data_IF_021108984487
#
_entry.id   IF_021108984487
#
_cell.length_a   1.000
_cell.length_b   1.000
_cell.length_c   1.000
_cell.angle_alpha   90.00
_cell.angle_beta   90.00
_cell.angle_gamma   90.00
#
_symmetry.space_group_name_H-M   'P 1'
#
loop_
_entity.id
_entity.type
_entity.pdbx_description
1 polymer ?
2 water ?
#
# COMPACT_ATOMS: atom_id res chain seq x y z
N UNK A 1 -1.88 8.66 1.57
CA UNK A 1 -3.07 8.96 0.76
C UNK A 1 -3.56 7.68 0.12
N UNK A 2 -4.84 7.65 -0.18
CA UNK A 2 -5.37 6.54 -0.99
C UNK A 2 -4.95 6.94 -2.43
N UNK A 3 -5.21 6.06 -3.38
CA UNK A 3 -4.81 6.31 -4.75
C UNK A 3 -5.76 7.16 -5.56
N UNK A 4 -6.99 7.33 -5.06
CA UNK A 4 -7.93 8.13 -5.82
C UNK A 4 -8.99 7.33 -6.57
N UNK A 5 -9.74 8.07 -7.37
CA UNK A 5 -10.83 7.49 -8.13
C UNK A 5 -10.34 6.38 -9.05
N UNK A 6 -11.07 5.27 -9.05
CA UNK A 6 -10.71 4.13 -9.88
C UNK A 6 -9.87 3.09 -9.17
N UNK A 7 -9.38 3.44 -7.98
CA UNK A 7 -8.55 2.54 -7.21
C UNK A 7 -9.36 1.96 -6.04
N UNK A 8 -8.82 0.89 -5.46
CA UNK A 8 -9.52 0.10 -4.46
C UNK A 8 -9.11 0.37 -3.02
N UNK A 9 -9.95 -0.12 -2.10
CA UNK A 9 -9.73 0.13 -0.68
C UNK A 9 -8.48 -0.51 -0.12
N UNK A 10 -7.88 -1.45 -0.87
CA UNK A 10 -6.63 -2.06 -0.38
C UNK A 10 -5.42 -1.34 -0.93
N UNK A 11 -5.58 -0.14 -1.51
CA UNK A 11 -4.46 0.56 -2.13
C UNK A 11 -4.10 1.86 -1.45
N UNK A 12 -2.80 2.15 -1.42
CA UNK A 12 -2.27 3.38 -0.84
C UNK A 12 -1.19 3.85 -1.76
N UNK A 13 -1.02 5.17 -1.87
CA UNK A 13 -0.06 5.68 -2.84
C UNK A 13 1.35 5.65 -2.28
N UNK A 14 2.24 4.91 -2.95
CA UNK A 14 3.61 4.82 -2.50
C UNK A 14 4.22 6.23 -2.37
N UNK A 15 4.88 6.42 -1.24
CA UNK A 15 5.59 7.64 -0.87
C UNK A 15 4.69 8.77 -0.40
N UNK A 16 3.38 8.54 -0.37
CA UNK A 16 2.49 9.56 0.18
C UNK A 16 2.44 9.44 1.70
N UNK A 17 1.87 10.44 2.36
CA UNK A 17 1.83 10.42 3.81
C UNK A 17 0.93 9.34 4.41
N UNK A 18 1.23 8.95 5.65
CA UNK A 18 0.44 7.92 6.34
C UNK A 18 0.49 8.11 7.84
N UNK A 19 -0.67 7.91 8.44
CA UNK A 19 -0.85 8.06 9.88
C UNK A 19 -0.14 6.96 10.64
N UNK A 20 0.38 7.34 11.80
CA UNK A 20 1.13 6.37 12.58
C UNK A 20 0.29 5.15 13.04
N UNK A 21 -1.01 5.34 13.24
CA UNK A 21 -1.91 4.26 13.65
C UNK A 21 -1.99 3.12 12.65
N UNK A 22 -1.51 3.32 11.43
CA UNK A 22 -1.49 2.24 10.47
C UNK A 22 -0.64 1.08 10.99
N UNK A 23 0.30 1.36 11.89
CA UNK A 23 1.13 0.29 12.40
C UNK A 23 1.82 -0.42 11.24
N UNK A 24 1.90 -1.76 11.31
CA UNK A 24 2.58 -2.48 10.26
C UNK A 24 1.67 -3.06 9.23
N UNK A 25 0.48 -2.48 9.07
CA UNK A 25 -0.42 -2.97 8.01
C UNK A 25 0.26 -2.86 6.65
N UNK A 26 -0.02 -3.87 5.82
CA UNK A 26 0.49 -3.88 4.45
C UNK A 26 -0.64 -3.66 3.48
N UNK A 27 -0.42 -2.70 2.60
CA UNK A 27 -1.36 -2.35 1.53
C UNK A 27 -0.67 -2.49 0.18
N UNK A 28 -1.43 -2.35 -0.91
CA UNK A 28 -0.86 -2.39 -2.24
C UNK A 28 -0.66 -0.99 -2.76
N UNK A 29 0.41 -0.76 -3.53
CA UNK A 29 0.58 0.52 -4.19
C UNK A 29 -0.47 0.65 -5.29
N UNK A 30 -0.55 1.83 -5.87
CA UNK A 30 -1.55 2.07 -6.88
C UNK A 30 -1.45 1.18 -8.11
N UNK A 31 -0.23 0.92 -8.58
CA UNK A 31 -0.11 0.05 -9.73
C UNK A 31 0.04 -1.41 -9.42
N UNK A 32 -0.16 -1.75 -8.14
CA UNK A 32 -0.09 -3.11 -7.62
C UNK A 32 1.23 -3.81 -7.83
N UNK A 33 2.28 -3.06 -8.15
CA UNK A 33 3.59 -3.69 -8.33
C UNK A 33 4.40 -3.76 -7.05
N UNK A 34 3.81 -3.28 -5.94
CA UNK A 34 4.51 -3.36 -4.69
C UNK A 34 3.57 -3.36 -3.50
N UNK A 35 4.08 -3.93 -2.43
CA UNK A 35 3.43 -3.94 -1.13
C UNK A 35 4.01 -2.79 -0.36
N UNK A 36 3.18 -1.95 0.28
CA UNK A 36 3.69 -0.81 1.06
C UNK A 36 3.28 -0.89 2.54
N UNK A 37 4.09 -0.24 3.38
CA UNK A 37 3.88 -0.22 4.83
C UNK A 37 4.16 1.20 5.26
N UNK A 38 3.48 1.68 6.30
CA UNK A 38 3.72 3.02 6.79
C UNK A 38 4.97 3.05 7.64
N UNK A 39 6.00 3.68 7.12
CA UNK A 39 7.29 3.79 7.83
C UNK A 39 7.77 5.24 7.75
N UNK A 40 8.10 5.79 8.91
CA UNK A 40 8.59 7.17 8.91
C UNK A 40 7.62 8.15 8.27
N UNK A 41 6.33 7.87 8.44
CA UNK A 41 5.30 8.75 7.96
C UNK A 41 4.97 8.70 6.50
N UNK A 42 5.55 7.75 5.79
CA UNK A 42 5.28 7.61 4.38
C UNK A 42 5.01 6.17 3.99
N UNK A 43 4.10 5.97 3.04
CA UNK A 43 3.90 4.61 2.51
C UNK A 43 5.17 4.19 1.80
N UNK A 44 5.79 3.13 2.28
CA UNK A 44 7.12 2.72 1.81
C UNK A 44 7.03 1.33 1.26
N UNK A 45 7.61 1.13 0.09
CA UNK A 45 7.54 -0.20 -0.52
C UNK A 45 8.43 -1.18 0.24
N UNK A 46 7.80 -2.25 0.72
CA UNK A 46 8.51 -3.31 1.47
C UNK A 46 8.72 -4.59 0.67
N UNK A 47 8.04 -4.70 -0.47
CA UNK A 47 8.27 -5.82 -1.36
C UNK A 47 7.92 -5.37 -2.74
N UNK A 48 8.81 -5.66 -3.69
CA UNK A 48 8.56 -5.34 -5.08
C UNK A 48 7.97 -6.57 -5.74
N UNK A 49 6.70 -6.51 -6.11
CA UNK A 49 6.05 -7.61 -6.79
C UNK A 49 6.53 -7.77 -8.21
N UNK A 50 7.12 -6.70 -8.74
CA UNK A 50 7.61 -6.72 -10.13
C UNK A 50 6.44 -6.43 -11.03
N UNK A 51 5.64 -7.46 -11.27
CA UNK A 51 4.40 -7.30 -12.02
C UNK A 51 3.29 -6.77 -11.06
N UNK A 52 2.17 -6.38 -11.66
CA UNK A 52 1.05 -5.74 -10.95
C UNK A 52 0.17 -6.73 -10.21
N UNK A 53 0.77 -7.58 -9.38
CA UNK A 53 0.03 -8.65 -8.76
C UNK A 53 -0.44 -8.49 -7.33
N UNK A 54 -0.09 -7.38 -6.69
CA UNK A 54 -0.45 -7.23 -5.26
C UNK A 54 -1.96 -7.27 -5.01
N UNK A 55 -2.35 -7.90 -3.90
CA UNK A 55 -3.77 -7.86 -3.48
C UNK A 55 -3.82 -7.85 -1.96
N UNK A 56 -4.82 -7.16 -1.41
CA UNK A 56 -4.98 -7.14 0.02
C UNK A 56 -6.41 -6.76 0.33
N UNK A 57 -6.58 -6.22 1.53
CA UNK A 57 -7.91 -5.83 1.98
C UNK A 57 -7.89 -4.41 2.52
N UNK A 58 -9.08 -3.90 2.83
CA UNK A 58 -9.19 -2.56 3.38
C UNK A 58 -8.55 -2.44 4.77
N UNK A 59 -8.23 -3.58 5.37
CA UNK A 59 -7.63 -3.57 6.70
C UNK A 59 -6.17 -3.98 6.66
N UNK A 60 -5.63 -4.12 5.44
CA UNK A 60 -4.24 -4.56 5.30
C UNK A 60 -4.17 -6.00 4.80
N UNK A 61 -3.10 -6.70 5.11
CA UNK A 61 -2.93 -8.08 4.64
C UNK A 61 -2.45 -8.22 3.21
N UNK A 62 -1.97 -7.13 2.61
CA UNK A 62 -1.51 -7.26 1.22
C UNK A 62 -0.30 -8.19 1.04
N UNK A 63 -0.34 -8.89 -0.08
CA UNK A 63 0.77 -9.76 -0.50
C UNK A 63 0.91 -9.61 -2.01
N UNK A 64 2.06 -10.00 -2.52
CA UNK A 64 2.24 -10.02 -3.96
C UNK A 64 1.45 -11.19 -4.57
#
# INVERSE_FOLDING_TARGET
DTCGSGYNVDQRRTNSGCKAGNGDRHFCGCDRTGVVECKGGKWTEVQDCGSSSCKGTSNGGATC
#
